data_IF_528215291320
#
_entry.id   IF_528215291320
#
_cell.length_a   1.000
_cell.length_b   1.000
_cell.length_c   1.000
_cell.angle_alpha   90.00
_cell.angle_beta   90.00
_cell.angle_gamma   90.00
#
_symmetry.space_group_name_H-M   'P 1'
#
loop_
_entity.id
_entity.type
_entity.pdbx_description
1 polymer ?
#
# COMPACT_ATOMS: atom_id res chain seq x y z
N UNK A 1 20.13 8.58 -31.85
CA UNK A 1 20.44 8.90 -30.12
C UNK A 1 19.23 10.00 -29.68
N UNK A 2 18.81 11.03 -30.61
CA UNK A 2 17.81 11.85 -29.92
C UNK A 2 16.16 11.19 -30.11
N UNK A 3 15.85 10.70 -30.95
CA UNK A 3 14.81 9.84 -30.57
C UNK A 3 14.55 9.00 -29.46
N UNK A 4 15.55 8.18 -28.93
CA UNK A 4 15.52 7.73 -27.79
C UNK A 4 15.36 8.55 -26.41
N UNK A 5 16.00 9.81 -26.47
CA UNK A 5 16.37 10.46 -25.42
C UNK A 5 14.17 11.82 -25.31
N UNK A 6 13.85 11.57 -26.72
CA UNK A 6 12.68 11.93 -26.71
C UNK A 6 11.36 11.05 -26.01
N UNK A 7 11.83 9.71 -26.70
CA UNK A 7 10.36 8.43 -26.04
C UNK A 7 10.74 8.56 -24.43
N UNK A 8 12.02 8.67 -23.97
CA UNK A 8 11.99 8.14 -22.88
C UNK A 8 11.14 9.72 -21.94
N UNK A 9 11.66 10.67 -22.11
CA UNK A 9 10.95 11.81 -21.70
C UNK A 9 9.59 11.57 -22.09
N UNK A 10 9.00 11.00 -23.27
CA UNK A 10 7.30 11.24 -23.11
C UNK A 10 6.72 10.16 -22.62
N UNK A 11 7.51 8.82 -22.28
CA UNK A 11 7.28 7.84 -20.92
C UNK A 11 7.64 8.30 -19.30
N UNK A 12 7.98 9.55 -19.23
CA UNK A 12 8.37 9.72 -17.90
C UNK A 12 7.04 10.03 -17.27
N UNK A 13 6.38 11.18 -17.78
CA UNK A 13 5.60 11.69 -17.00
C UNK A 13 4.16 10.48 -16.48
N UNK A 14 3.87 9.84 -17.35
CA UNK A 14 2.92 8.49 -17.43
C UNK A 14 2.94 7.76 -16.29
N UNK A 15 4.58 7.50 -16.15
CA UNK A 15 4.91 6.50 -15.21
C UNK A 15 4.69 7.33 -14.05
N UNK A 16 5.24 8.54 -13.60
CA UNK A 16 5.43 9.44 -12.66
C UNK A 16 4.21 9.29 -12.03
N UNK A 17 2.82 9.83 -12.79
CA UNK A 17 1.44 9.88 -12.86
C UNK A 17 1.52 8.51 -12.29
N UNK A 18 1.77 7.35 -12.40
CA UNK A 18 1.16 5.93 -11.98
C UNK A 18 1.35 5.95 -10.75
N UNK A 19 2.83 6.13 -10.55
CA UNK A 19 3.35 6.15 -9.46
C UNK A 19 2.82 6.81 -7.84
N UNK A 20 2.26 7.71 -8.57
CA UNK A 20 1.55 8.99 -7.89
C UNK A 20 0.43 7.95 -6.89
N UNK A 21 -0.60 8.00 -8.49
CA UNK A 21 -2.02 7.26 -8.51
C UNK A 21 -1.73 6.19 -7.14
N UNK A 22 -0.81 5.30 -7.30
CA UNK A 22 -0.43 4.31 -6.69
C UNK A 22 0.06 4.33 -5.23
N UNK A 23 0.87 5.72 -4.94
CA UNK A 23 0.68 6.14 -3.36
C UNK A 23 -0.06 6.29 -2.75
N UNK A 24 -1.07 6.89 -3.36
CA UNK A 24 -2.27 7.80 -3.08
C UNK A 24 -3.48 6.26 -2.68
N UNK A 25 -3.38 5.60 -3.29
CA UNK A 25 -4.23 4.02 -2.93
C UNK A 25 -3.84 3.67 -1.70
N UNK A 26 -2.25 3.73 -1.85
CA UNK A 26 -1.66 2.51 -0.67
C UNK A 26 -1.62 3.08 0.44
N UNK A 27 -0.84 4.80 0.54
CA UNK A 27 -0.60 4.90 1.70
C UNK A 27 -1.37 6.48 2.47
N UNK A 28 -2.54 7.09 1.80
CA UNK A 28 -3.14 7.89 1.83
C UNK A 28 -3.51 8.43 3.12
N UNK A 29 -3.10 8.90 4.20
CA UNK A 29 -3.81 8.88 5.72
C UNK A 29 -5.05 8.47 5.59
N UNK A 30 -5.47 7.46 6.77
CA UNK A 30 -6.64 7.08 6.91
C UNK A 30 -7.28 6.31 5.91
N UNK A 31 -7.38 6.38 4.61
CA UNK A 31 -8.15 6.04 3.59
C UNK A 31 -7.41 5.26 2.70
N UNK A 32 -6.33 5.53 2.68
CA UNK A 32 -5.13 4.53 2.12
C UNK A 32 -5.43 2.81 2.68
N UNK A 33 -5.21 1.62 1.94
CA UNK A 33 -5.21 0.56 1.65
C UNK A 33 -4.43 0.21 3.11
N UNK A 34 -3.50 0.40 3.41
CA UNK A 34 -2.66 0.04 4.37
C UNK A 34 -3.01 0.58 5.48
N UNK A 35 -3.52 1.21 5.79
CA UNK A 35 -4.19 2.25 6.87
C UNK A 35 -5.78 1.03 7.23
N UNK A 36 -6.56 0.85 6.35
CA UNK A 36 -7.61 -0.01 6.26
C UNK A 36 -7.48 -1.13 6.43
N UNK A 37 -6.12 -2.06 6.17
CA UNK A 37 -5.64 -3.47 6.47
C UNK A 37 -5.42 -3.56 8.09
N UNK A 38 -4.50 -2.50 8.89
CA UNK A 38 -3.89 -2.33 10.01
C UNK A 38 -5.45 -2.32 10.87
N UNK A 39 -6.31 -0.89 10.58
CA UNK A 39 -7.46 -1.19 11.35
C UNK A 39 -8.40 -2.56 11.66
N UNK A 40 -8.82 -3.00 10.38
CA UNK A 40 -9.10 -4.55 10.17
C UNK A 40 -8.42 -5.23 11.29
N UNK A 41 -6.91 -5.35 11.48
CA UNK A 41 -6.17 -6.07 12.31
C UNK A 41 -6.36 -5.86 13.58
N UNK A 42 -6.63 -4.52 14.25
CA UNK A 42 -6.79 -3.80 15.62
C UNK A 42 -8.09 -4.23 15.77
N UNK A 43 -8.98 -4.09 15.33
CA UNK A 43 -10.30 -4.92 14.78
C UNK A 43 -10.25 -6.56 15.50
N UNK A 44 -9.82 -7.47 14.63
CA UNK A 44 -9.49 -8.77 14.95
C UNK A 44 -8.76 -8.88 16.11
N UNK A 45 -7.79 -8.33 16.34
CA UNK A 45 -7.15 -8.25 17.49
C UNK A 45 -8.04 -8.34 18.95
N UNK A 46 -9.22 -7.10 18.72
CA UNK A 46 -9.78 -7.19 19.97
C UNK A 46 -11.28 -7.74 19.64
N UNK A 47 -11.36 -8.59 18.89
CA UNK A 47 -12.80 -9.40 18.39
C UNK A 47 -12.39 -10.71 18.78
N UNK A 48 -11.03 -11.29 19.14
CA UNK A 48 -10.71 -12.41 18.75
C UNK A 48 -9.87 -12.52 19.83
N UNK A 49 -10.15 -13.77 20.50
CA UNK A 49 -9.23 -14.42 21.68
C UNK A 49 -7.79 -14.62 20.90
N UNK A 50 -6.86 -14.62 22.20
CA UNK A 50 -5.42 -15.07 21.55
C UNK A 50 -5.11 -16.33 21.07
N UNK A 51 -5.76 -17.22 21.09
CA UNK A 51 -5.35 -18.55 20.95
C UNK A 51 -6.35 -18.94 19.25
N UNK A 52 -6.81 -18.13 18.48
CA UNK A 52 -8.09 -17.86 17.87
C UNK A 52 -7.29 -18.79 16.48
N UNK A 53 -7.72 -19.60 15.51
CA UNK A 53 -6.28 -19.57 14.48
C UNK A 53 -6.75 -18.50 13.64
N UNK A 54 -7.55 -18.05 13.24
CA UNK A 54 -7.84 -17.24 11.87
C UNK A 54 -7.15 -15.81 12.83
N UNK A 55 -6.85 -15.43 13.84
CA UNK A 55 -6.55 -14.41 14.57
C UNK A 55 -5.01 -14.33 13.99
N UNK A 56 -4.30 -15.49 15.00
CA UNK A 56 -2.76 -15.56 14.56
C UNK A 56 -2.41 -15.78 13.22
N UNK A 57 -3.57 -16.02 12.21
CA UNK A 57 -3.20 -16.11 10.19
C UNK A 57 -3.47 -14.25 10.14
N UNK A 58 -4.09 -13.94 10.67
CA UNK A 58 -4.63 -12.23 9.96
C UNK A 58 -3.53 -11.61 10.82
N UNK A 59 -3.07 -11.57 11.60
CA UNK A 59 -2.08 -10.71 12.70
C UNK A 59 -0.49 -11.06 12.21
N UNK A 60 -0.52 -12.16 11.39
CA UNK A 60 0.74 -12.52 10.79
C UNK A 60 1.07 -11.57 9.51
N UNK A 61 0.23 -11.31 8.81
CA UNK A 61 0.46 -10.51 7.41
C UNK A 61 0.58 -8.94 7.57
N UNK A 62 2.00 -8.83 7.38
CA UNK A 62 2.83 -7.06 7.54
C UNK A 62 2.34 -6.39 6.69
N UNK A 63 1.75 -5.61 6.91
CA UNK A 63 1.37 -4.39 6.59
C UNK A 63 2.76 -2.94 6.39
N UNK A 64 3.54 -2.44 5.85
CA UNK A 64 4.70 -1.23 5.87
C UNK A 64 3.79 0.02 4.99
N UNK A 65 3.90 1.27 5.67
CA UNK A 65 4.42 2.23 4.68
C UNK A 65 5.25 2.20 4.18
N UNK A 66 5.38 2.92 3.21
CA UNK A 66 7.10 3.29 2.19
C UNK A 66 7.04 4.73 2.95
N UNK A 67 8.19 5.46 3.71
CA UNK A 67 8.24 6.70 3.31
C UNK A 67 9.25 7.30 2.05
N UNK A 68 8.83 7.84 1.32
CA UNK A 68 9.66 8.42 0.03
C UNK A 68 10.30 9.48 0.32
#
# INVERSE_FOLDING_TARGET
>A
MEANITAVALAKTPLDDARKKRFNIFYTEQTGLIDIALDVKNYIKASLKNDHPQRKHILALNFSRVNL
#
